data_IF_247431351101
#
_entry.id   IF_247431351101
#
_cell.length_a   1.000
_cell.length_b   1.000
_cell.length_c   1.000
_cell.angle_alpha   90.00
_cell.angle_beta   90.00
_cell.angle_gamma   90.00
#
_symmetry.space_group_name_H-M   'P 1'
#
loop_
_entity.id
_entity.type
_entity.pdbx_description
1 polymer ?
#
# COMPACT_ATOMS: atom_id res chain seq x y z
N UNK A 1 9.19 15.29 19.47
CA UNK A 1 9.77 13.99 19.11
C UNK A 1 8.92 12.71 19.50
N UNK A 2 7.95 12.78 20.68
CA UNK A 2 6.55 12.02 20.85
C UNK A 2 5.75 12.43 19.36
N UNK A 3 5.62 13.24 19.39
CA UNK A 3 4.56 13.76 17.84
C UNK A 3 4.96 13.04 16.56
N UNK A 4 6.05 12.86 16.46
CA UNK A 4 6.84 12.26 15.01
C UNK A 4 6.14 10.60 15.18
N UNK A 5 6.48 10.26 16.62
CA UNK A 5 6.48 8.77 16.69
C UNK A 5 4.81 8.30 16.60
N UNK A 6 3.74 9.19 17.12
CA UNK A 6 2.43 9.09 17.14
C UNK A 6 2.22 9.01 15.56
N UNK A 7 2.75 10.73 14.73
CA UNK A 7 2.03 10.25 13.66
C UNK A 7 2.87 9.47 12.64
N UNK A 8 3.74 9.03 12.83
CA UNK A 8 3.97 7.75 11.91
C UNK A 8 3.42 6.20 12.61
N UNK A 9 2.64 6.14 13.56
CA UNK A 9 1.98 5.28 14.35
C UNK A 9 0.55 5.28 13.55
N UNK A 10 0.48 6.35 13.23
CA UNK A 10 -0.88 6.70 12.83
C UNK A 10 -0.83 6.09 11.31
N UNK A 11 -0.17 7.23 10.92
CA UNK A 11 -0.07 7.42 9.47
C UNK A 11 0.28 5.80 8.86
N UNK A 12 0.94 4.46 9.55
CA UNK A 12 1.34 3.50 9.53
C UNK A 12 0.23 2.32 9.28
N UNK A 13 -0.53 2.70 10.62
CA UNK A 13 -2.29 2.00 10.40
C UNK A 13 -3.19 2.31 9.61
N UNK A 14 -2.91 3.48 9.30
CA UNK A 14 -4.01 3.93 8.21
C UNK A 14 -3.85 3.40 6.89
N UNK A 15 -2.53 3.40 6.23
CA UNK A 15 -1.58 2.68 4.96
C UNK A 15 -1.53 1.84 4.97
N UNK A 16 -2.09 0.53 6.05
CA UNK A 16 -1.33 -0.64 6.48
C UNK A 16 -2.88 -1.79 6.68
N UNK A 17 -3.89 -0.97 7.10
CA UNK A 17 -4.76 -1.99 7.93
C UNK A 17 -5.41 -2.83 7.00
N UNK A 18 -5.67 -2.52 5.61
CA UNK A 18 -5.77 -2.73 4.14
C UNK A 18 -4.81 -4.69 4.32
N UNK A 19 -3.86 -4.23 4.33
CA UNK A 19 -2.83 -5.03 3.98
C UNK A 19 -2.59 -6.40 5.27
N UNK A 20 -3.65 -6.06 5.97
CA UNK A 20 -3.89 -7.59 7.18
C UNK A 20 -4.23 -8.30 6.00
N UNK A 21 -5.26 -7.85 5.01
CA UNK A 21 -6.45 -9.10 3.77
C UNK A 21 -5.47 -9.88 2.84
N UNK A 22 -4.59 -9.15 2.69
CA UNK A 22 -3.37 -9.19 1.79
C UNK A 22 -2.34 -11.11 2.67
N UNK A 23 -2.17 -10.25 3.75
CA UNK A 23 -1.34 -10.81 4.98
C UNK A 23 -2.07 -12.13 4.72
N UNK A 24 -3.44 -11.99 5.10
CA UNK A 24 -4.25 -13.28 5.68
C UNK A 24 -4.17 -14.34 4.50
N UNK A 25 -4.60 -13.30 3.12
CA UNK A 25 -4.35 -14.64 2.21
C UNK A 25 -3.22 -15.40 1.72
N UNK A 26 -1.58 -14.95 2.02
CA UNK A 26 -0.81 -15.13 1.66
C UNK A 26 -0.45 -16.13 3.07
N UNK A 27 -0.44 -15.89 4.32
CA UNK A 27 -0.72 -16.76 5.54
C UNK A 27 -1.69 -17.87 5.37
N UNK A 28 -2.72 -18.22 4.20
CA UNK A 28 -3.49 -18.92 4.06
C UNK A 28 -2.84 -20.12 2.83
N UNK A 29 -2.04 -19.50 2.62
CA UNK A 29 -1.46 -20.45 1.58
C UNK A 29 0.16 -20.88 1.75
N UNK A 30 0.82 -20.81 3.13
CA UNK A 30 1.95 -21.41 3.84
C UNK A 30 1.22 -22.87 4.02
N UNK A 31 1.83 -23.53 3.54
CA UNK A 31 2.08 -25.04 3.15
C UNK A 31 3.63 -25.43 3.11
N UNK A 32 4.08 -26.61 2.77
CA UNK A 32 5.73 -27.19 3.47
C UNK A 32 6.49 -26.42 2.01
N UNK A 33 5.88 -25.86 1.23
CA UNK A 33 6.27 -25.44 0.25
C UNK A 33 7.06 -24.00 -0.11
N UNK A 34 5.80 -23.37 1.14
CA UNK A 34 5.61 -21.82 1.03
C UNK A 34 5.95 -21.74 2.80
N UNK A 35 6.63 -21.25 2.65
CA UNK A 35 7.39 -21.21 4.43
C UNK A 35 6.36 -19.67 5.31
N UNK A 36 6.17 -19.78 6.01
CA UNK A 36 6.04 -18.35 6.82
C UNK A 36 7.42 -17.17 6.88
N UNK A 37 8.46 -17.62 6.21
CA UNK A 37 9.44 -16.57 6.64
C UNK A 37 9.55 -15.59 5.09
N UNK A 38 9.05 -16.52 3.99
CA UNK A 38 8.70 -16.27 2.87
C UNK A 38 7.47 -15.04 2.72
N UNK A 39 6.19 -15.04 3.67
CA UNK A 39 5.43 -13.80 3.59
C UNK A 39 5.87 -12.78 4.47
N UNK A 40 6.93 -13.02 5.70
CA UNK A 40 7.28 -11.87 6.54
C UNK A 40 8.45 -11.16 5.98
N UNK A 41 9.37 -12.24 4.88
CA UNK A 41 10.81 -11.70 4.03
C UNK A 41 9.85 -10.48 3.08
N UNK A 42 9.10 -11.31 2.35
CA UNK A 42 8.36 -10.10 1.43
C UNK A 42 7.62 -9.03 1.63
N UNK A 43 7.01 -8.84 2.87
CA UNK A 43 6.28 -7.93 3.10
C UNK A 43 7.42 -6.65 3.71
N UNK A 44 8.59 -7.15 4.69
CA UNK A 44 9.69 -6.13 4.51
C UNK A 44 10.11 -5.82 3.32
N UNK A 45 10.70 -6.58 2.65
CA UNK A 45 10.96 -5.94 1.02
C UNK A 45 9.89 -4.84 0.26
N UNK A 46 8.53 -5.63 0.37
CA UNK A 46 7.21 -4.35 0.04
C UNK A 46 7.37 -3.01 0.90
N UNK A 47 7.05 -2.86 2.06
CA UNK A 47 6.96 -1.82 2.93
C UNK A 47 8.52 -1.03 2.60
N UNK A 48 9.82 -1.58 2.30
CA UNK A 48 10.71 -0.80 2.20
C UNK A 48 10.95 -0.33 0.79
N UNK A 49 10.34 -0.64 -0.33
CA UNK A 49 10.31 -0.49 -1.46
C UNK A 49 9.26 0.94 -1.52
N UNK A 50 8.14 0.69 -0.85
CA UNK A 50 7.34 1.74 -0.83
C UNK A 50 7.31 2.93 -0.39
N UNK A 51 8.63 2.95 1.30
CA UNK A 51 9.42 3.67 1.74
C UNK A 51 10.42 4.31 0.87
N UNK A 52 11.32 3.75 0.42
CA UNK A 52 12.15 3.89 -0.42
C UNK A 52 11.89 4.92 -1.60
N UNK A 53 10.48 4.89 -2.59
CA UNK A 53 9.73 5.31 -3.58
C UNK A 53 9.21 5.99 -2.80
N UNK A 54 8.68 6.70 -2.20
CA UNK A 54 8.36 7.93 -1.13
C UNK A 54 9.68 8.70 -0.93
N UNK A 55 10.31 8.15 -0.11
CA UNK A 55 11.51 8.83 0.05
C UNK A 55 12.06 9.76 -1.00
N UNK A 56 12.36 9.40 -2.32
CA UNK A 56 13.46 9.74 -3.53
C UNK A 56 12.30 10.42 -4.14
N UNK A 57 10.75 10.34 -3.73
CA UNK A 57 9.71 11.34 -4.52
C UNK A 57 10.11 12.43 -3.61
N UNK A 58 9.78 12.50 -2.24
CA UNK A 58 10.43 13.48 -1.26
C UNK A 58 11.12 14.30 -1.17
N UNK A 59 12.58 13.35 -1.77
CA UNK A 59 14.02 14.35 -2.00
C UNK A 59 13.66 14.92 -3.33
N UNK A 60 13.20 14.55 -4.27
CA UNK A 60 12.89 15.28 -5.68
C UNK A 60 12.03 16.79 -5.55
N UNK A 61 11.42 16.84 -4.33
CA UNK A 61 10.05 17.74 -3.92
C UNK A 61 10.86 18.90 -3.23
N UNK A 62 12.17 19.26 -2.75
CA UNK A 62 12.77 19.95 -2.27
C UNK A 62 12.96 21.32 -2.19
N UNK A 63 12.90 21.13 -3.95
CA UNK A 63 13.13 22.29 -4.73
C UNK A 63 11.83 22.79 -4.82
N UNK A 64 10.40 22.51 -4.06
CA UNK A 64 9.23 23.08 -4.37
C UNK A 64 9.46 24.28 -2.89
N UNK A 65 8.69 25.20 -2.89
CA UNK A 65 8.46 25.94 -1.45
C UNK A 65 7.32 25.29 -1.08
N UNK A 66 7.65 25.27 0.83
CA UNK A 66 7.10 24.66 1.72
C UNK A 66 5.70 24.82 1.78
N UNK A 67 4.81 25.88 1.46
CA UNK A 67 3.85 26.43 0.96
C UNK A 67 3.01 25.43 0.53
N UNK A 68 3.57 24.82 -0.71
CA UNK A 68 2.93 23.54 -1.67
C UNK A 68 2.78 22.41 -1.62
N UNK A 69 3.88 22.43 -0.12
CA UNK A 69 3.63 21.24 0.54
C UNK A 69 2.58 20.24 0.65
N UNK A 70 1.37 21.66 1.62
CA UNK A 70 0.36 21.35 1.71
C UNK A 70 -0.76 21.07 0.70
N UNK A 71 -0.06 21.09 -0.62
CA UNK A 71 -1.25 20.73 -1.46
C UNK A 71 -1.52 19.47 -1.79
N UNK A 72 -0.13 18.51 -0.95
CA UNK A 72 -0.54 17.03 -1.13
C UNK A 72 -0.72 16.49 -0.15
N UNK A 73 -1.86 17.10 0.91
CA UNK A 73 -3.07 16.61 1.52
C UNK A 73 -3.74 16.34 0.62
N UNK A 74 -4.42 17.12 -0.40
CA UNK A 74 -5.27 17.13 -0.96
C UNK A 74 -5.46 15.99 -2.06
N UNK A 75 -3.98 15.09 -1.98
CA UNK A 75 -4.02 13.66 -3.08
C UNK A 75 -5.12 12.51 -1.53
N UNK A 76 -4.31 12.37 -0.48
CA UNK A 76 -5.31 11.67 0.36
C UNK A 76 -6.56 11.86 0.82
N UNK A 77 -6.91 13.48 0.39
CA UNK A 77 -8.02 13.68 0.55
C UNK A 77 -9.10 12.92 -0.86
N UNK A 78 -8.49 13.52 -2.09
CA UNK A 78 -8.56 12.63 -3.05
C UNK A 78 -9.07 11.30 -3.41
N UNK A 79 -8.08 10.57 -2.84
CA UNK A 79 -8.12 8.91 -2.26
C UNK A 79 -9.08 8.86 -1.37
N UNK A 80 -9.14 8.89 -0.45
CA UNK A 80 -10.27 8.75 0.59
C UNK A 80 -11.67 8.97 0.22
N UNK A 81 -12.10 10.29 -0.46
CA UNK A 81 -13.05 10.31 -1.43
C UNK A 81 -13.08 9.25 -2.34
N UNK A 82 -12.78 9.57 -2.68
CA UNK A 82 -12.77 8.18 -4.16
C UNK A 82 -13.06 6.96 -3.82
N UNK A 83 -12.27 6.52 -2.46
CA UNK A 83 -12.72 5.22 -2.10
C UNK A 83 -14.65 5.05 -1.56
N UNK A 84 -14.42 6.16 -0.64
CA UNK A 84 -15.91 6.72 -0.04
C UNK A 84 -17.18 6.50 -0.65
N UNK A 85 -17.04 6.64 -2.24
CA UNK A 85 -17.84 7.11 -3.34
C UNK A 85 -17.26 5.49 -4.42
N UNK A 86 -16.67 4.89 -4.43
CA UNK A 86 -16.87 3.73 -4.72
C UNK A 86 -17.31 2.78 -4.20
N UNK A 87 -17.04 2.88 -2.83
CA UNK A 87 -18.02 2.27 -1.65
C UNK A 87 -19.94 1.92 -1.82
N UNK A 88 -20.28 3.36 -2.06
CA UNK A 88 -21.51 3.77 -2.55
C UNK A 88 -21.83 3.19 -3.39
N UNK A 89 -21.46 2.55 -4.87
CA UNK A 89 -22.39 2.22 -5.81
C UNK A 89 -22.71 1.07 -5.19
N UNK A 90 -23.49 0.38 -5.69
CA UNK A 90 -24.31 -0.94 -5.05
C UNK A 90 -23.83 -1.78 -6.69
N UNK A 91 -23.62 -2.85 -6.88
CA UNK A 91 -23.41 -3.49 -7.67
C UNK A 91 -24.31 -3.35 -8.69
N UNK A 92 -25.05 -2.50 -9.17
CA UNK A 92 -26.20 -2.58 -10.26
C UNK A 92 -25.97 -2.28 -11.25
N UNK A 93 -24.84 -2.10 -12.12
CA UNK A 93 -24.29 -1.12 -13.56
C UNK A 93 -23.57 -1.95 -13.88
N UNK A 94 -23.14 -3.39 -14.02
CA UNK A 94 -22.64 -4.43 -14.52
C UNK A 94 -22.87 -5.06 -15.52
N UNK A 95 -24.61 -5.06 -15.81
CA UNK A 95 -25.27 -5.12 -16.55
C UNK A 95 -25.42 -4.92 -18.12
N UNK A 96 -24.73 -3.93 -18.50
CA UNK A 96 -24.38 -3.22 -19.97
C UNK A 96 -23.14 -3.52 -20.46
N UNK A 97 -22.44 -4.28 -20.25
CA UNK A 97 -21.18 -4.79 -21.32
C UNK A 97 -22.28 -5.96 -22.03
N UNK A 98 -22.30 -5.37 -23.29
CA UNK A 98 -22.78 -6.70 -24.36
C UNK A 98 -22.05 -7.63 -24.42
N UNK A 99 -22.70 -8.95 -24.50
CA UNK A 99 -22.59 -10.16 -24.63
C UNK A 99 -22.15 -9.66 -26.15
N UNK A 100 -20.57 -9.62 -26.17
CA UNK A 100 -20.02 -10.27 -28.28
C UNK A 100 -20.07 -11.83 -28.11
N UNK A 101 -20.95 -12.36 -29.44
CA UNK A 101 -21.01 -13.79 -29.15
C UNK A 101 -19.39 -14.20 -29.44
N UNK A 102 -19.48 -15.51 -29.12
CA UNK A 102 -18.73 -16.21 -28.91
C UNK A 102 -18.23 -16.76 -30.69
N UNK A 103 -17.02 -15.63 -31.50
CA UNK A 103 -16.74 -16.61 -32.71
C UNK A 103 -15.40 -16.81 -32.55
N UNK A 104 -15.26 -18.43 -32.64
CA UNK A 104 -13.77 -18.86 -32.45
C UNK A 104 -13.29 -18.76 -33.91
N UNK A 105 -12.51 -17.57 -33.07
CA UNK A 105 -11.19 -17.18 -33.49
C UNK A 105 -9.82 -17.55 -33.60
N UNK A 106 -9.46 -18.51 -34.57
CA UNK A 106 -7.65 -18.44 -34.20
C UNK A 106 -6.88 -17.73 -34.16
N UNK A 107 -5.97 -17.89 -32.95
CA UNK A 107 -4.09 -17.35 -32.94
C UNK A 107 -4.26 -16.53 -34.06
N UNK A 108 -4.25 -15.23 -33.43
CA UNK A 108 -2.74 -14.17 -33.36
C UNK A 108 -2.58 -13.88 -32.01
N UNK A 109 -1.49 -13.84 -31.89
CA UNK A 109 -0.49 -13.09 -30.52
C UNK A 109 -0.61 -11.73 -30.51
N UNK A 110 -1.68 -11.25 -29.70
CA UNK A 110 -1.16 -9.88 -29.35
C UNK A 110 -0.18 -9.53 -28.33
N UNK A 111 0.90 -8.85 -28.93
CA UNK A 111 2.10 -8.34 -28.48
C UNK A 111 2.27 -8.36 -26.91
N UNK A 112 3.79 -9.49 -26.26
CA UNK A 112 3.98 -9.02 -24.60
C UNK A 112 4.48 -7.32 -24.75
N UNK A 113 3.09 -7.21 -23.40
CA UNK A 113 3.17 -5.89 -23.38
C UNK A 113 4.84 -5.43 -22.81
N UNK A 114 5.50 -4.13 -23.38
CA UNK A 114 6.63 -3.65 -22.75
C UNK A 114 7.09 -3.99 -21.04
N UNK A 115 5.90 -3.58 -20.34
CA UNK A 115 5.90 -3.90 -19.19
C UNK A 115 6.50 -5.40 -18.16
N UNK A 116 5.54 -6.14 -18.97
CA UNK A 116 5.53 -7.34 -18.74
C UNK A 116 6.75 -8.17 -19.10
N UNK A 117 7.45 -7.63 -19.55
CA UNK A 117 8.94 -7.91 -20.42
C UNK A 117 9.87 -7.36 -19.31
N UNK A 118 9.83 -6.03 -19.17
CA UNK A 118 10.63 -5.28 -17.79
C UNK A 118 10.27 -6.51 -16.41
N UNK A 119 9.02 -6.42 -16.11
CA UNK A 119 8.73 -7.57 -15.20
C UNK A 119 9.46 -8.89 -14.75
N UNK A 120 9.70 -9.37 -15.69
CA UNK A 120 9.97 -10.32 -15.70
C UNK A 120 11.38 -10.33 -15.66
N UNK A 121 11.87 -9.47 -16.26
CA UNK A 121 13.53 -9.36 -16.47
C UNK A 121 14.33 -9.10 -14.83
N UNK A 122 13.61 -8.08 -14.56
CA UNK A 122 13.59 -7.62 -13.16
C UNK A 122 13.33 -8.68 -12.48
N UNK A 123 12.31 -9.81 -12.02
CA UNK A 123 12.24 -11.17 -11.73
C UNK A 123 13.32 -12.06 -12.06
N UNK A 124 13.87 -12.02 -12.87
CA UNK A 124 14.67 -12.72 -13.06
C UNK A 124 15.67 -12.63 -12.58
N UNK A 125 16.45 -11.19 -12.38
CA UNK A 125 17.77 -10.52 -11.64
C UNK A 125 17.22 -10.99 -10.16
N UNK A 126 16.09 -10.62 -9.92
CA UNK A 126 15.93 -10.60 -8.58
C UNK A 126 16.07 -12.23 -7.94
N UNK A 127 15.45 -13.21 -9.02
CA UNK A 127 14.98 -14.48 -8.65
C UNK A 127 16.63 -15.46 -8.16
N UNK A 128 17.55 -15.04 -8.89
CA UNK A 128 18.95 -15.37 -8.93
C UNK A 128 19.70 -14.91 -7.03
N UNK A 129 18.86 -13.85 -6.58
CA UNK A 129 19.03 -13.65 -4.91
C UNK A 129 17.95 -13.91 -3.93
N UNK A 130 16.97 -13.59 -4.32
CA UNK A 130 15.90 -13.79 -3.62
C UNK A 130 15.14 -15.04 -3.49
N UNK A 131 14.68 -15.49 -2.94
CA UNK A 131 13.58 -16.48 -3.65
C UNK A 131 12.44 -16.06 -4.31
N UNK A 132 11.90 -16.87 -5.23
CA UNK A 132 10.62 -16.26 -6.42
C UNK A 132 9.57 -16.15 -5.43
N UNK A 133 9.25 -17.07 -4.75
CA UNK A 133 8.52 -16.87 -2.90
C UNK A 133 8.16 -15.39 -2.58
N UNK A 134 9.63 -14.70 -2.14
CA UNK A 134 9.52 -13.76 -1.66
C UNK A 134 9.37 -12.71 -2.25
N UNK A 135 9.49 -12.59 -3.43
CA UNK A 135 9.46 -11.85 -4.78
C UNK A 135 8.43 -11.35 -4.80
N UNK A 136 7.54 -12.52 -5.21
CA UNK A 136 5.76 -12.92 -5.20
C UNK A 136 5.10 -11.93 -4.19
N UNK A 137 5.31 -12.17 -2.95
CA UNK A 137 4.76 -11.92 -1.98
C UNK A 137 5.36 -9.83 -1.83
N UNK A 138 6.34 -9.80 -2.22
CA UNK A 138 7.08 -8.21 -2.51
C UNK A 138 6.07 -7.78 -3.27
N UNK A 139 6.01 -8.14 -4.63
CA UNK A 139 4.94 -7.65 -5.49
C UNK A 139 3.83 -7.18 -5.58
N UNK A 140 2.90 -8.45 -4.37
CA UNK A 140 1.90 -8.19 -4.13
C UNK A 140 1.41 -7.08 -2.95
N UNK A 141 2.62 -6.97 -2.31
CA UNK A 141 2.81 -6.49 -0.78
C UNK A 141 2.90 -4.96 -1.74
N UNK A 142 3.68 -4.26 -2.73
CA UNK A 142 3.60 -3.23 -3.08
C UNK A 142 2.61 -2.85 -3.63
N UNK A 143 2.02 -3.74 -4.91
CA UNK A 143 1.11 -3.32 -6.01
C UNK A 143 -0.38 -2.94 -4.84
N UNK A 144 -0.46 -3.62 -3.35
CA UNK A 144 -1.37 -3.51 -2.64
C UNK A 144 -1.13 -2.04 -1.73
N UNK A 145 -0.10 -1.82 -1.22
CA UNK A 145 -0.04 -0.86 -0.68
C UNK A 145 0.71 0.28 -1.66
N UNK A 146 0.39 0.52 -2.54
CA UNK A 146 0.84 1.84 -3.85
C UNK A 146 0.14 2.85 -3.32
N UNK A 147 -0.97 2.85 -2.64
CA UNK A 147 -1.94 4.23 -2.57
C UNK A 147 -1.09 4.75 -1.07
N UNK A 148 -0.33 3.85 -0.30
CA UNK A 148 0.59 4.61 0.97
C UNK A 148 1.82 5.59 0.44
N UNK A 149 2.20 5.72 -0.68
CA UNK A 149 3.26 6.72 -1.31
C UNK A 149 2.24 7.77 -1.10
N UNK A 150 1.08 8.42 -1.43
CA UNK A 150 0.15 9.35 -1.38
C UNK A 150 -0.10 10.11 0.14
N UNK A 151 0.50 9.20 1.23
CA UNK A 151 0.82 9.54 2.14
C UNK A 151 2.18 9.74 2.64
N UNK A 152 2.94 8.17 2.36
CA UNK A 152 4.43 8.60 2.88
C UNK A 152 5.34 10.33 2.56
N UNK A 153 4.47 10.13 1.36
CA UNK A 153 5.54 11.31 0.37
C UNK A 153 4.97 13.07 1.43
N UNK A 154 4.02 13.53 1.35
CA UNK A 154 3.97 14.40 2.41
C UNK A 154 4.75 13.89 3.26
N UNK A 155 4.66 12.94 4.52
CA UNK A 155 5.04 12.95 5.44
C UNK A 155 6.51 13.64 5.61
N UNK A 156 7.20 12.80 4.44
CA UNK A 156 8.72 12.89 4.12
C UNK A 156 9.60 14.25 3.92
N UNK A 157 8.18 14.96 3.30
CA UNK A 157 8.94 16.29 2.86
C UNK A 157 8.58 17.70 4.12
N UNK A 158 8.00 17.21 4.54
CA UNK A 158 7.72 17.85 6.08
C UNK A 158 8.95 17.74 7.00
N UNK A 159 9.68 16.44 6.54
CA UNK A 159 10.47 15.58 7.79
C UNK A 159 12.62 15.72 8.09
N UNK A 160 12.80 16.52 9.16
CA UNK A 160 14.14 16.23 8.92
C UNK A 160 14.65 14.76 9.05
N UNK A 161 16.24 14.71 8.41
CA UNK A 161 16.76 13.79 8.33
C UNK A 161 16.87 12.45 9.45
N UNK A 162 16.60 13.06 10.17
CA UNK A 162 16.35 12.42 12.25
C UNK A 162 15.00 11.69 12.07
N UNK A 163 14.29 12.62 12.04
CA UNK A 163 13.06 12.38 11.84
C UNK A 163 11.82 11.21 10.76
N UNK A 164 13.01 11.23 9.55
CA UNK A 164 12.27 10.37 8.82
C UNK A 164 13.40 9.08 9.23
N UNK A 165 14.47 8.88 10.11
CA UNK A 165 15.08 7.61 10.55
C UNK A 165 14.23 7.16 11.54
N UNK A 166 13.48 8.21 12.63
CA UNK A 166 12.51 7.97 13.28
C UNK A 166 11.47 6.91 13.18
N UNK A 167 11.20 7.71 12.06
CA UNK A 167 9.70 7.01 11.20
C UNK A 167 10.36 5.62 10.44
N UNK A 168 11.47 5.40 9.59
CA UNK A 168 11.61 4.25 9.22
C UNK A 168 11.80 2.60 10.53
N UNK A 169 12.35 3.63 11.22
CA UNK A 169 12.14 2.16 12.40
C UNK A 169 10.76 2.24 13.10
N UNK A 170 10.15 2.77 13.04
CA UNK A 170 8.72 2.97 13.58
C UNK A 170 8.15 2.11 12.95
N UNK A 171 8.12 2.31 11.30
CA UNK A 171 7.55 1.04 10.29
C UNK A 171 7.96 0.13 10.33
N UNK A 172 9.52 -0.33 10.32
CA UNK A 172 9.71 -1.84 10.68
C UNK A 172 8.99 -2.26 11.76
N UNK A 173 9.30 -1.53 12.63
CA UNK A 173 8.91 -2.15 14.07
C UNK A 173 7.31 -2.47 14.27
N UNK A 174 6.63 -1.45 13.71
CA UNK A 174 5.31 -2.09 12.86
C UNK A 174 4.76 -3.34 12.80
N UNK A 175 6.03 -3.18 11.30
CA UNK A 175 5.28 -4.62 9.87
C UNK A 175 5.67 -5.51 11.17
N UNK A 176 6.59 -5.85 12.10
CA UNK A 176 6.26 -7.01 13.12
C UNK A 176 5.22 -6.81 13.32
N UNK A 177 5.08 -6.35 13.84
CA UNK A 177 3.43 -6.18 14.53
C UNK A 177 2.68 -6.87 13.30
N UNK A 178 2.41 -6.00 12.23
CA UNK A 178 1.21 -6.74 11.43
C UNK A 178 1.64 -7.90 10.61
N UNK A 179 2.95 -8.76 10.33
CA UNK A 179 3.16 -10.25 10.54
C UNK A 179 2.68 -10.81 11.66
N UNK A 180 3.05 -10.45 13.04
CA UNK A 180 2.08 -11.24 14.15
C UNK A 180 0.70 -11.27 13.55
N UNK A 181 -0.22 -10.21 13.50
CA UNK A 181 -1.26 -10.05 13.22
C UNK A 181 -2.27 -10.87 12.38
N UNK A 182 -1.37 -10.53 11.31
CA UNK A 182 -1.54 -11.68 9.65
C UNK A 182 -1.83 -13.09 10.14
N UNK A 183 -1.15 -13.38 10.43
CA UNK A 183 -0.43 -14.51 10.88
C UNK A 183 -1.81 -14.97 11.88
N UNK A 184 -1.99 -14.33 12.85
CA UNK A 184 -3.17 -14.44 14.24
C UNK A 184 -3.99 -14.81 13.35
N UNK A 185 -4.32 -13.59 12.88
CA UNK A 185 -6.04 -13.41 11.97
C UNK A 185 -6.37 -14.63 11.20
N UNK A 186 -6.09 -15.19 10.50
CA UNK A 186 -5.85 -15.90 9.54
C UNK A 186 -6.13 -17.18 10.62
N UNK A 187 -6.01 -17.73 11.61
CA UNK A 187 -6.69 -19.09 12.34
C UNK A 187 -8.02 -18.35 12.25
N UNK A 188 -8.60 -17.78 12.72
CA UNK A 188 -9.96 -17.28 13.04
C UNK A 188 -10.75 -16.31 12.34
N UNK A 189 -11.84 -17.31 11.48
CA UNK A 189 -12.58 -16.92 10.44
C UNK A 189 -13.85 -15.89 10.83
N UNK A 190 -13.89 -15.81 12.04
CA UNK A 190 -15.11 -14.80 12.20
C UNK A 190 -14.36 -13.36 12.49
N UNK A 191 -13.11 -13.13 12.54
CA UNK A 191 -12.18 -11.92 12.40
C UNK A 191 -12.48 -11.08 10.81
N UNK A 192 -11.60 -12.37 10.16
CA UNK A 192 -11.47 -12.10 8.67
C UNK A 192 -13.18 -11.45 8.30
N UNK A 193 -14.61 -11.97 8.60
CA UNK A 193 -15.40 -11.27 8.20
C UNK A 193 -16.01 -9.49 8.92
N UNK A 194 -15.53 -9.75 10.43
CA UNK A 194 -15.56 -7.85 11.03
C UNK A 194 -14.37 -7.25 9.99
N UNK A 195 -13.09 -7.51 10.08
CA UNK A 195 -12.16 -6.74 8.61
C UNK A 195 -12.62 -6.50 7.60
N UNK A 196 -13.59 -7.36 6.72
CA UNK A 196 -14.08 -7.10 5.52
C UNK A 196 -15.10 -5.79 5.98
N UNK A 197 -16.12 -5.78 6.78
CA UNK A 197 -17.25 -5.00 6.61
C UNK A 197 -16.59 -3.45 7.24
N UNK A 198 -15.43 -3.79 7.96
CA UNK A 198 -15.16 -2.07 8.30
C UNK A 198 -14.36 -1.73 7.57
N UNK A 199 -13.20 -2.36 7.06
CA UNK A 199 -12.50 -1.70 6.10
C UNK A 199 -12.85 -0.96 5.07
N UNK A 200 -14.15 -1.27 4.28
CA UNK A 200 -15.04 -0.04 3.50
C UNK A 200 -15.22 1.67 4.07
N UNK A 201 -15.27 1.44 5.34
CA UNK A 201 -15.16 2.96 6.12
C UNK A 201 -14.12 3.83 6.90
N UNK A 202 -12.97 2.62 7.37
CA UNK A 202 -11.96 2.93 8.33
C UNK A 202 -10.86 3.54 7.38
N UNK A 203 -10.71 2.95 5.92
CA UNK A 203 -9.31 3.37 5.07
C UNK A 203 -9.45 4.66 4.36
N UNK A 204 -10.70 4.94 3.95
CA UNK A 204 -11.36 6.19 3.45
C UNK A 204 -11.38 7.75 5.02
N UNK A 205 -11.71 7.39 5.54
CA UNK A 205 -12.25 8.32 6.78
C UNK A 205 -10.57 8.23 7.41
N UNK A 206 -9.86 7.15 7.53
CA UNK A 206 -8.28 7.92 7.95
C UNK A 206 -7.32 8.93 6.69
N UNK A 207 -7.66 8.14 5.51
CA UNK A 207 -6.78 9.29 4.44
C UNK A 207 -7.77 10.04 4.15
N UNK A 208 -8.63 10.83 5.14
CA UNK A 208 -9.41 12.12 4.29
C UNK A 208 -8.56 13.02 5.80
N UNK A 209 -8.55 12.05 7.00
CA UNK A 209 -7.85 12.84 8.03
C UNK A 209 -6.89 12.93 8.40
N UNK A 210 -5.68 12.33 7.49
CA UNK A 210 -4.36 12.46 7.03
C UNK A 210 -4.05 13.77 6.31
N UNK A 211 -4.74 13.98 5.47
CA UNK A 211 -4.76 14.98 4.48
C UNK A 211 -5.09 16.04 5.16
N UNK A 212 -6.80 16.78 5.57
CA UNK A 212 -6.98 17.61 6.62
C UNK A 212 -5.46 17.63 7.60
N UNK A 213 -4.87 17.00 8.50
CA UNK A 213 -3.84 17.45 9.24
C UNK A 213 -2.43 17.61 8.42
N UNK A 214 -2.18 17.05 7.07
CA UNK A 214 -1.24 17.98 6.25
C UNK A 214 -1.69 19.12 5.91
N UNK A 215 -2.75 19.67 5.47
CA UNK A 215 -2.82 21.16 5.21
C UNK A 215 -2.37 22.02 6.15
N UNK A 216 -3.13 21.45 7.40
CA UNK A 216 -2.99 22.26 8.72
C UNK A 216 -1.65 22.94 9.04
N UNK A 217 -1.26 21.71 9.03
CA UNK A 217 0.20 21.50 9.87
C UNK A 217 1.14 22.53 8.51
N UNK A 218 0.79 22.36 7.15
CA UNK A 218 1.77 23.36 5.86
C UNK A 218 1.55 24.64 6.33
N UNK A 219 0.56 24.86 7.25
CA UNK A 219 0.27 26.42 7.26
C UNK A 219 -0.52 26.85 5.49
N UNK A 220 -1.12 26.20 4.78
CA UNK A 220 -1.77 26.53 3.57
C UNK A 220 -2.79 26.98 3.94
N UNK A 221 -3.62 26.84 4.99
CA UNK A 221 -4.51 27.54 5.52
C UNK A 221 -4.69 27.99 6.60
N UNK A 222 -4.53 29.35 7.00
CA UNK A 222 -4.13 30.35 8.03
C UNK A 222 -5.31 29.90 8.97
#
# INVERSE_FOLDING_TARGET
MSSIVTTSIVSFISTNIDNIFVMMVLYARVDETFKKKYVIIGQYLAIGILTAISLSAAFGLNFVPQKYVGLLGFIPIALGVKEWISYKRPAQNKSNRKEFPLETEKTEAAHPNKLQNILRNVTSMASKIVKPEILSVALVGVANGADNIGVYIPLFTGYSSIQVIITIIVFVLMMAVWCFLGEKITDFPKIKAIIQTYKYFAVPAVFVGLGIYIIIKSGLIA
#
